data_IF_214018286364
#
_entry.id   IF_214018286364
#
_cell.length_a   1.000
_cell.length_b   1.000
_cell.length_c   1.000
_cell.angle_alpha   90.00
_cell.angle_beta   90.00
_cell.angle_gamma   90.00
#
_symmetry.space_group_name_H-M   'P 1'
#
loop_
_entity.id
_entity.type
_entity.pdbx_description
1 polymer ?
#
# COMPACT_ATOMS: atom_id res chain seq x y z
N UNK A 1 -21.70 12.11 -1.23
CA UNK A 1 -20.71 11.35 -1.94
C UNK A 1 -20.33 9.94 -0.66
N UNK A 2 -19.94 10.52 0.61
CA UNK A 2 -19.98 9.32 1.28
C UNK A 2 -20.10 8.64 1.84
N UNK A 3 -21.93 8.45 1.57
CA UNK A 3 -22.83 7.75 1.52
C UNK A 3 -22.44 6.05 1.08
N UNK A 4 -21.98 6.61 -0.40
CA UNK A 4 -21.58 5.72 -1.84
C UNK A 4 -20.34 4.66 -1.16
N UNK A 5 -19.36 5.57 -1.13
CA UNK A 5 -18.55 4.95 -0.24
C UNK A 5 -18.66 4.02 0.83
N UNK A 6 -19.19 4.57 1.74
CA UNK A 6 -19.81 3.65 3.09
C UNK A 6 -20.65 1.90 1.98
N UNK A 7 -21.64 2.16 1.44
CA UNK A 7 -22.22 1.43 0.35
C UNK A 7 -21.02 0.65 -0.17
N UNK A 8 -20.12 0.83 -0.37
CA UNK A 8 -19.30 -0.05 -1.43
C UNK A 8 -18.46 -0.88 -0.10
N UNK A 9 -18.12 -0.44 1.02
CA UNK A 9 -17.64 -0.59 1.89
C UNK A 9 -18.58 -1.80 2.64
N UNK A 10 -19.95 -1.46 2.96
CA UNK A 10 -20.69 -2.28 3.05
C UNK A 10 -20.99 -4.17 2.52
N UNK A 11 -20.71 -3.39 1.25
CA UNK A 11 -20.92 -4.79 0.15
C UNK A 11 -19.78 -5.49 0.33
N UNK A 12 -18.72 -5.00 0.38
CA UNK A 12 -17.05 -5.97 0.57
C UNK A 12 -16.88 -6.52 1.74
N UNK A 13 -17.35 -6.13 2.98
CA UNK A 13 -17.61 -7.11 4.05
C UNK A 13 -18.76 -8.02 3.90
N UNK A 14 -19.98 -7.43 3.12
CA UNK A 14 -20.70 -8.81 3.24
C UNK A 14 -20.65 -10.03 2.36
N UNK A 15 -20.00 -9.36 1.33
CA UNK A 15 -19.95 -10.57 0.42
C UNK A 15 -18.53 -11.55 0.20
N UNK A 16 -18.92 -12.69 0.11
CA UNK A 16 -17.07 -13.38 0.27
C UNK A 16 -16.39 -12.74 -0.85
N UNK A 17 -16.94 -12.56 -2.11
CA UNK A 17 -16.19 -11.79 -3.31
C UNK A 17 -16.84 -11.15 -3.89
N UNK A 18 -16.78 -9.35 -3.49
CA UNK A 18 -17.77 -8.99 -3.88
C UNK A 18 -16.82 -8.17 -5.42
N UNK A 19 -17.61 -7.77 -6.25
CA UNK A 19 -17.03 -7.24 -7.56
C UNK A 19 -17.47 -6.04 -7.98
N UNK A 20 -16.33 -5.31 -8.02
CA UNK A 20 -17.18 -3.83 -8.38
C UNK A 20 -16.91 -3.96 -10.06
N UNK A 21 -18.17 -3.51 -10.42
CA UNK A 21 -17.93 -2.79 -12.29
C UNK A 21 -18.38 -1.74 -12.55
N UNK A 22 -18.74 -0.94 -11.87
CA UNK A 22 -18.82 0.50 -12.01
C UNK A 22 -18.76 1.03 -10.66
N UNK A 23 -17.25 1.62 -10.83
CA UNK A 23 -17.22 3.00 -9.67
C UNK A 23 -16.52 3.63 -10.15
N UNK A 24 -15.97 4.07 -11.19
CA UNK A 24 -15.18 5.12 -12.24
C UNK A 24 -15.83 6.43 -11.96
N UNK A 25 -17.19 5.79 -12.19
CA UNK A 25 -18.40 7.46 -12.10
C UNK A 25 -18.05 8.26 -11.05
N UNK A 26 -17.72 7.62 -9.75
CA UNK A 26 -17.38 8.53 -8.54
C UNK A 26 -16.58 9.33 -8.41
N UNK A 27 -15.85 9.09 -9.56
CA UNK A 27 -14.66 10.31 -9.71
C UNK A 27 -15.05 11.39 -10.52
N UNK A 28 -16.23 12.38 -9.77
CA UNK A 28 -17.06 13.53 -10.15
C UNK A 28 -16.23 14.52 -9.84
N UNK A 29 -16.55 15.91 -10.45
CA UNK A 29 -16.69 17.07 -9.64
C UNK A 29 -16.87 17.48 -8.40
N UNK A 30 -17.77 16.64 -7.40
CA UNK A 30 -18.10 16.32 -6.12
C UNK A 30 -16.82 15.85 -5.32
N UNK A 31 -16.10 14.96 -5.76
CA UNK A 31 -15.59 13.78 -5.17
C UNK A 31 -14.05 14.60 -5.28
N UNK A 32 -13.42 15.07 -6.41
CA UNK A 32 -12.06 16.09 -6.95
C UNK A 32 -11.89 17.38 -5.69
N UNK A 33 -13.32 17.92 -5.84
CA UNK A 33 -13.58 19.47 -4.85
C UNK A 33 -13.21 18.94 -3.87
N UNK A 34 -14.30 18.03 -2.84
CA UNK A 34 -13.80 17.72 -1.62
C UNK A 34 -11.84 17.00 -1.67
N UNK A 35 -11.41 16.37 -2.32
CA UNK A 35 -9.89 15.65 -2.50
C UNK A 35 -9.18 16.96 -2.37
N UNK A 36 -9.48 17.94 -3.10
CA UNK A 36 -8.58 19.43 -3.12
C UNK A 36 -9.00 19.94 -1.61
N UNK A 37 -9.94 19.83 -0.71
CA UNK A 37 -10.23 20.51 0.53
C UNK A 37 -8.85 19.46 1.76
N UNK A 38 -9.52 18.29 1.11
CA UNK A 38 -8.34 17.19 2.12
C UNK A 38 -6.94 17.51 1.51
N UNK A 39 -6.30 17.20 0.83
CA UNK A 39 -5.26 17.73 0.27
C UNK A 39 -4.38 18.81 1.06
N UNK A 40 -2.90 18.48 1.75
CA UNK A 40 -2.36 19.51 2.63
C UNK A 40 -1.92 20.47 1.49
N UNK A 41 -1.78 21.27 1.35
CA UNK A 41 -1.18 22.60 1.16
C UNK A 41 0.11 22.52 0.88
N UNK A 42 1.11 22.11 2.50
CA UNK A 42 2.11 22.49 2.60
C UNK A 42 3.82 21.48 2.10
N UNK A 43 2.63 20.18 0.86
CA UNK A 43 3.46 19.47 0.35
C UNK A 43 3.78 20.05 -0.59
N UNK A 44 5.21 19.19 -0.81
CA UNK A 44 6.24 20.06 -2.54
C UNK A 44 4.99 19.58 -3.28
N UNK A 45 5.39 20.73 -4.42
CA UNK A 45 4.94 20.79 -5.72
C UNK A 45 5.72 19.72 -6.71
N UNK A 46 4.92 19.44 -7.58
CA UNK A 46 5.40 18.39 -8.78
C UNK A 46 6.21 19.07 -9.63
N UNK A 47 6.15 18.29 -11.10
CA UNK A 47 7.31 19.01 -12.25
C UNK A 47 6.65 20.39 -13.14
N UNK A 48 5.31 20.24 -12.60
CA UNK A 48 4.06 21.57 -13.41
C UNK A 48 4.40 22.51 -12.04
N UNK A 49 5.16 22.76 -11.19
CA UNK A 49 5.45 23.43 -9.95
C UNK A 49 3.80 24.15 -9.43
N UNK A 50 3.33 23.96 -9.51
CA UNK A 50 1.52 24.29 -9.43
C UNK A 50 1.43 23.94 -7.94
N UNK A 51 1.36 25.13 -6.98
CA UNK A 51 0.77 24.58 -6.04
C UNK A 51 -0.66 24.38 -5.32
N UNK A 52 -1.22 24.65 -4.26
CA UNK A 52 -2.89 24.29 -3.62
C UNK A 52 -3.20 25.35 -4.31
N UNK A 53 -3.15 26.62 -3.90
CA UNK A 53 -3.20 27.84 -3.73
C UNK A 53 -3.64 28.19 -5.41
N UNK A 54 -2.30 28.06 -6.03
CA UNK A 54 -2.43 28.60 -7.64
C UNK A 54 -3.69 27.50 -8.07
N UNK A 55 -3.89 26.21 -7.62
CA UNK A 55 -4.56 25.46 -8.39
C UNK A 55 -6.30 26.08 -8.20
N UNK A 56 -6.10 26.27 -6.89
CA UNK A 56 -7.26 26.55 -6.15
C UNK A 56 -7.98 28.10 -7.06
N UNK A 57 -7.17 29.00 -7.30
CA UNK A 57 -7.87 30.35 -7.83
C UNK A 57 -8.63 30.01 -8.64
N UNK A 58 -8.57 29.24 -9.87
CA UNK A 58 -9.74 29.18 -10.75
C UNK A 58 -10.25 27.15 -10.58
N UNK A 59 -10.83 26.61 -9.23
CA UNK A 59 -10.92 25.38 -9.03
C UNK A 59 -11.82 24.92 -9.74
N UNK A 60 -13.24 25.20 -9.96
CA UNK A 60 -14.50 25.09 -10.30
C UNK A 60 -14.51 24.68 -11.97
N UNK A 61 -13.48 25.67 -12.72
CA UNK A 61 -13.05 25.35 -14.21
C UNK A 61 -11.81 24.42 -14.25
N UNK A 62 -11.02 24.43 -13.44
CA UNK A 62 -10.06 23.19 -13.72
C UNK A 62 -10.35 22.21 -13.05
N UNK A 63 -11.30 21.63 -12.28
CA UNK A 63 -12.18 20.26 -11.73
C UNK A 63 -13.18 20.04 -13.26
N UNK A 64 -13.79 20.81 -13.84
CA UNK A 64 -14.58 20.94 -14.82
C UNK A 64 -13.81 20.21 -15.88
N UNK A 65 -12.64 20.90 -16.57
CA UNK A 65 -11.61 20.42 -17.60
C UNK A 65 -11.19 19.25 -17.38
N UNK A 66 -10.90 18.83 -15.80
CA UNK A 66 -9.87 17.69 -15.14
C UNK A 66 -11.04 16.23 -15.57
N UNK A 67 -12.19 16.27 -14.93
CA UNK A 67 -13.89 15.94 -15.19
C UNK A 67 -13.76 15.28 -16.47
N UNK A 68 -13.50 16.39 -17.38
CA UNK A 68 -14.00 15.94 -18.75
C UNK A 68 -12.77 15.14 -19.48
N UNK A 69 -11.72 15.41 -18.87
CA UNK A 69 -10.57 14.43 -19.37
C UNK A 69 -10.73 13.24 -19.29
N UNK A 70 -11.00 12.53 -17.84
CA UNK A 70 -11.18 11.82 -17.41
C UNK A 70 -12.17 10.95 -18.02
N UNK A 71 -13.80 11.62 -18.05
CA UNK A 71 -14.37 10.76 -19.00
C UNK A 71 -14.05 10.53 -20.43
N UNK A 72 -13.40 11.36 -21.37
CA UNK A 72 -12.85 11.17 -22.56
C UNK A 72 -11.82 10.08 -22.47
N UNK A 73 -11.12 9.87 -21.63
CA UNK A 73 -9.63 9.08 -21.57
C UNK A 73 -8.48 9.69 -22.12
N UNK A 74 -8.88 11.07 -22.31
CA UNK A 74 -7.54 11.92 -22.82
C UNK A 74 -6.85 12.29 -21.72
N UNK A 75 -6.97 12.37 -20.16
CA UNK A 75 -6.09 12.47 -18.99
C UNK A 75 -4.77 11.58 -19.60
N UNK A 76 -3.49 12.02 -19.08
CA UNK A 76 -2.49 11.55 -18.93
C UNK A 76 -1.86 12.34 -17.77
N UNK A 77 -1.45 11.20 -16.73
CA UNK A 77 -0.69 11.45 -15.88
C UNK A 77 0.90 12.14 -15.96
N UNK A 78 0.84 12.98 -15.57
CA UNK A 78 2.52 13.60 -15.43
C UNK A 78 2.93 12.78 -14.61
N UNK A 79 4.65 12.52 -15.00
CA UNK A 79 6.20 11.76 -14.40
C UNK A 79 6.07 12.62 -13.21
N UNK A 80 6.20 11.68 -11.95
CA UNK A 80 6.33 12.08 -10.77
C UNK A 80 7.94 12.91 -10.39
N UNK A 81 8.30 13.89 -9.84
CA UNK A 81 9.37 14.42 -10.23
C UNK A 81 10.40 13.87 -8.80
N UNK A 82 11.37 13.08 -8.89
CA UNK A 82 12.53 12.53 -8.22
C UNK A 82 13.19 13.50 -7.39
N UNK A 83 13.09 13.58 -6.04
CA UNK A 83 13.81 13.90 -5.47
C UNK A 83 14.07 13.19 -4.03
N UNK A 84 15.09 13.09 -3.45
CA UNK A 84 16.08 12.54 -2.30
C UNK A 84 15.91 12.92 -0.71
N UNK A 85 15.80 12.21 0.09
CA UNK A 85 15.71 12.50 1.24
C UNK A 85 17.04 12.07 2.37
N UNK A 86 17.75 12.08 3.25
CA UNK A 86 18.54 11.69 3.67
C UNK A 86 17.88 10.68 4.51
N UNK A 87 18.77 9.49 5.10
CA UNK A 87 18.27 8.33 6.12
C UNK A 87 19.34 8.70 7.03
N UNK A 88 18.18 8.74 8.39
CA UNK A 88 19.37 8.38 9.45
C UNK A 88 20.66 7.45 9.28
N UNK A 89 21.28 6.53 8.52
CA UNK A 89 22.00 5.97 7.92
C UNK A 89 22.89 6.14 6.62
N UNK A 90 22.68 7.58 6.78
CA UNK A 90 23.53 8.50 5.62
C UNK A 90 22.97 7.71 4.14
N UNK A 91 22.39 7.16 3.75
CA UNK A 91 21.26 6.61 2.31
C UNK A 91 20.19 7.60 1.76
N UNK A 92 20.44 7.73 1.05
CA UNK A 92 19.31 8.76 0.19
C UNK A 92 17.72 7.64 0.32
N UNK A 93 16.68 8.20 0.25
CA UNK A 93 15.69 7.53 0.36
C UNK A 93 15.12 8.56 -1.29
N UNK A 94 14.78 7.65 -1.95
CA UNK A 94 13.91 8.38 -3.23
C UNK A 94 12.78 8.44 -3.22
N UNK A 95 12.06 9.69 -3.59
CA UNK A 95 10.86 10.06 -3.31
C UNK A 95 10.11 10.62 -4.46
N UNK A 96 9.45 10.17 -4.79
CA UNK A 96 8.19 10.74 -6.35
C UNK A 96 7.30 11.40 -6.42
N UNK A 97 7.20 12.63 -6.32
CA UNK A 97 6.29 14.08 -6.34
C UNK A 97 5.17 14.24 -7.36
N UNK A 98 4.39 13.62 -7.15
CA UNK A 98 2.74 14.11 -7.87
C UNK A 98 3.11 15.77 -8.48
N UNK A 99 2.29 15.94 -9.36
CA UNK A 99 1.70 17.14 -9.80
C UNK A 99 0.86 17.63 -8.84
N UNK A 100 -0.03 18.68 -8.57
CA UNK A 100 -1.29 18.76 -7.77
C UNK A 100 -2.12 18.21 -8.09
N UNK A 101 -2.39 18.04 -9.66
CA UNK A 101 -4.10 17.49 -10.29
C UNK A 101 -4.04 15.97 -10.16
N UNK A 102 -2.38 15.66 -10.58
CA UNK A 102 -2.38 14.17 -9.97
C UNK A 102 -2.93 13.89 -8.76
N UNK A 103 -2.25 14.95 -7.78
CA UNK A 103 -2.15 14.13 -6.47
C UNK A 103 -3.57 14.29 -5.85
N UNK A 104 -4.68 15.27 -6.34
CA UNK A 104 -6.15 15.28 -6.51
C UNK A 104 -6.99 14.09 -6.88
N UNK A 105 -6.49 13.33 -8.48
CA UNK A 105 -6.84 11.82 -8.75
C UNK A 105 -6.73 10.76 -8.32
N UNK A 106 -5.41 11.09 -7.55
CA UNK A 106 -4.59 10.13 -6.73
C UNK A 106 -5.42 9.34 -5.28
N UNK A 107 -5.79 10.66 -5.02
CA UNK A 107 -6.61 10.98 -3.38
C UNK A 107 -8.15 10.35 -4.10
N UNK A 108 -8.79 10.39 -4.96
CA UNK A 108 -9.82 10.27 -5.21
C UNK A 108 -10.05 8.51 -5.80
N UNK A 109 -8.44 7.93 -6.38
CA UNK A 109 -8.46 6.49 -6.42
C UNK A 109 -8.30 5.77 -5.21
N UNK A 110 -7.55 6.66 -4.22
CA UNK A 110 -7.55 6.27 -2.37
C UNK A 110 -8.79 5.73 -2.27
N UNK A 111 -9.70 6.89 -2.20
CA UNK A 111 -10.63 6.51 -1.52
C UNK A 111 -11.44 5.68 -1.98
N UNK A 112 -11.59 4.93 -3.06
CA UNK A 112 -12.32 4.02 -3.73
C UNK A 112 -11.56 2.82 -3.48
N UNK A 113 -10.44 2.73 -3.53
CA UNK A 113 -9.94 1.73 -2.75
C UNK A 113 -9.82 1.22 -1.84
N UNK A 114 -9.64 1.94 -0.89
CA UNK A 114 -9.92 2.39 0.95
C UNK A 114 -11.34 1.74 1.08
N UNK A 115 -12.46 2.10 0.05
CA UNK A 115 -13.51 1.32 0.51
C UNK A 115 -14.13 0.11 0.31
N UNK A 116 -12.92 0.00 -0.55
CA UNK A 116 -13.32 -1.75 -1.55
C UNK A 116 -12.26 -2.78 -0.24
N UNK A 117 -11.26 -2.29 -0.09
CA UNK A 117 -9.99 -3.27 0.50
C UNK A 117 -9.96 -3.74 2.18
N UNK A 118 -10.11 -2.26 2.36
CA UNK A 118 -9.52 -1.40 3.84
C UNK A 118 -10.47 -2.62 4.69
N UNK A 119 -12.23 -3.15 4.52
CA UNK A 119 -12.62 -3.62 5.23
C UNK A 119 -12.29 -5.42 5.26
N UNK A 120 -11.41 -5.64 4.18
CA UNK A 120 -10.84 -7.01 3.82
C UNK A 120 -9.67 -7.30 3.95
N UNK A 121 -8.78 -6.45 4.58
CA UNK A 121 -7.12 -6.24 5.50
C UNK A 121 -7.39 -6.89 6.38
N UNK A 122 -6.78 -7.96 6.34
CA UNK A 122 -6.56 -8.88 7.97
C UNK A 122 -5.97 -8.11 9.11
N UNK A 123 -6.27 -8.58 10.79
CA UNK A 123 -6.40 -7.66 11.29
C UNK A 123 -4.46 -7.70 11.98
N UNK A 124 -3.77 -8.38 11.15
CA UNK A 124 -2.39 -8.61 11.45
C UNK A 124 -1.54 -7.40 10.13
N UNK A 125 -2.22 -6.58 9.60
CA UNK A 125 -1.99 -5.59 8.78
C UNK A 125 -2.04 -3.98 9.28
N UNK A 126 -0.96 -3.16 9.59
CA UNK A 126 -1.22 -2.17 10.83
C UNK A 126 -0.35 -1.00 9.62
N UNK A 127 0.35 -0.93 8.64
CA UNK A 127 0.96 0.15 7.94
C UNK A 127 0.07 0.51 6.79
N UNK A 128 -0.02 2.28 6.87
CA UNK A 128 -0.65 2.93 6.46
C UNK A 128 -2.92 3.19 6.21
N UNK A 129 -3.05 2.02 7.68
CA UNK A 129 -4.69 2.10 7.82
C UNK A 129 -4.70 3.27 8.64
N UNK A 130 -5.84 3.41 8.40
CA UNK A 130 -6.63 4.38 9.66
C UNK A 130 -6.84 3.70 10.99
N UNK A 131 -6.94 4.76 11.61
CA UNK A 131 -6.64 3.87 13.06
C UNK A 131 -5.68 2.82 13.62
N UNK A 132 -4.98 2.58 12.67
CA UNK A 132 -3.86 1.54 13.35
C UNK A 132 -2.36 2.35 13.10
N UNK A 133 -1.10 2.03 14.10
CA UNK A 133 -0.30 2.76 13.70
C UNK A 133 1.08 2.06 14.42
N UNK A 134 2.07 2.15 14.78
CA UNK A 134 3.24 1.38 15.01
C UNK A 134 3.08 0.86 16.54
N UNK A 135 2.68 1.53 17.14
CA UNK A 135 2.14 1.33 18.60
C UNK A 135 1.62 0.07 18.90
N UNK A 136 0.53 0.34 18.33
CA UNK A 136 -0.52 -0.63 18.28
C UNK A 136 -0.30 -2.50 17.53
N UNK A 137 1.19 -2.42 16.38
CA UNK A 137 1.95 -3.35 15.89
C UNK A 137 2.25 -3.64 16.79
N UNK A 138 3.64 -3.19 17.65
CA UNK A 138 4.60 -3.37 18.21
C UNK A 138 3.74 -4.32 19.75
N UNK A 139 2.63 -3.49 20.00
CA UNK A 139 1.59 -3.82 21.25
C UNK A 139 1.28 -5.35 20.98
N UNK A 140 0.51 -5.82 19.40
CA UNK A 140 0.38 -7.25 18.98
C UNK A 140 1.45 -7.91 19.07
N UNK A 141 2.94 -7.64 19.05
CA UNK A 141 4.32 -8.17 18.87
C UNK A 141 4.29 -8.76 20.15
N UNK A 142 4.12 -7.70 21.18
CA UNK A 142 4.34 -8.12 22.38
C UNK A 142 3.32 -8.86 23.17
N UNK A 143 2.00 -8.69 22.81
CA UNK A 143 1.23 -9.83 23.76
C UNK A 143 0.90 -11.06 23.12
N UNK A 144 2.08 -11.32 21.39
CA UNK A 144 1.56 -12.25 21.16
C UNK A 144 3.30 -13.37 21.75
N UNK A 145 4.60 -12.52 22.13
CA UNK A 145 5.65 -13.22 22.76
C UNK A 145 5.32 -13.19 24.21
N UNK A 146 4.84 -12.11 24.78
CA UNK A 146 4.67 -12.65 26.27
C UNK A 146 3.59 -13.97 26.84
N UNK A 147 2.35 -13.32 25.98
CA UNK A 147 1.54 -14.89 27.03
C UNK A 147 1.31 -15.86 25.47
N UNK A 148 1.92 -16.29 24.39
CA UNK A 148 1.54 -17.01 23.54
C UNK A 148 2.51 -17.90 23.71
N UNK A 149 2.80 -19.12 23.40
CA UNK A 149 3.93 -20.09 23.15
C UNK A 149 5.11 -19.71 21.77
N UNK A 150 5.24 -18.81 21.77
CA UNK A 150 6.02 -18.70 20.70
C UNK A 150 7.42 -18.47 21.32
N UNK A 151 8.28 -19.01 20.44
CA UNK A 151 9.77 -19.21 20.76
C UNK A 151 10.97 -18.70 19.99
N UNK A 152 10.23 -18.27 18.68
CA UNK A 152 11.52 -18.45 17.16
C UNK A 152 10.51 -17.04 16.80
N UNK A 153 11.18 -16.09 16.53
CA UNK A 153 11.16 -15.08 15.82
C UNK A 153 11.68 -15.05 14.25
N UNK A 154 10.67 -14.79 12.95
CA UNK A 154 11.57 -14.06 11.63
C UNK A 154 11.03 -12.59 11.88
N UNK A 155 12.25 -12.03 11.60
CA UNK A 155 12.13 -10.84 11.61
C UNK A 155 12.62 -10.07 10.17
N UNK A 156 12.17 -9.56 9.29
CA UNK A 156 12.48 -9.25 7.68
C UNK A 156 11.71 -8.17 7.23
N UNK A 157 12.70 -8.07 6.16
CA UNK A 157 12.21 -6.16 5.22
C UNK A 157 11.79 -6.78 4.34
N UNK A 158 10.98 -5.93 2.93
CA UNK A 158 11.80 -6.46 1.70
C UNK A 158 11.86 -5.42 1.52
N UNK A 159 13.16 -5.36 0.54
CA UNK A 159 14.59 -4.71 -0.11
C UNK A 159 13.58 -3.78 -1.21
N UNK A 160 13.61 -2.52 -1.06
CA UNK A 160 13.43 -1.74 -2.45
C UNK A 160 11.77 -1.81 -2.43
N UNK A 161 10.74 -2.27 -1.72
CA UNK A 161 9.10 -2.70 -1.99
C UNK A 161 8.66 -2.03 -2.99
N UNK A 162 9.01 -0.63 -2.62
CA UNK A 162 8.20 0.35 -3.48
C UNK A 162 8.47 0.70 -4.64
N UNK A 163 9.64 0.23 -5.09
CA UNK A 163 10.30 0.09 -6.42
C UNK A 163 9.92 -1.30 -7.39
N UNK A 164 9.87 -1.99 -6.73
CA UNK A 164 9.86 -3.84 -7.18
C UNK A 164 8.26 -4.10 -7.31
N UNK A 165 7.47 -3.27 -7.00
CA UNK A 165 6.21 -3.41 -7.06
C UNK A 165 6.20 -4.08 -8.65
N UNK A 166 5.47 -5.05 -8.71
CA UNK A 166 5.60 -5.69 -10.67
C UNK A 166 3.82 -5.29 -10.70
N UNK A 167 3.87 -4.43 -11.82
CA UNK A 167 2.74 -4.23 -12.34
C UNK A 167 1.35 -5.24 -12.94
N UNK A 168 2.37 -5.82 -13.45
CA UNK A 168 1.12 -7.07 -13.74
C UNK A 168 0.40 -7.95 -12.56
N UNK A 169 1.34 -8.64 -11.76
CA UNK A 169 0.57 -8.60 -10.13
C UNK A 169 0.02 -7.67 -9.47
N UNK A 170 0.00 -6.26 -9.71
CA UNK A 170 -0.62 -5.33 -8.91
C UNK A 170 -2.09 -5.56 -9.71
N UNK A 171 -1.93 -5.56 -10.82
CA UNK A 171 -3.37 -5.68 -11.92
C UNK A 171 -4.13 -6.98 -11.84
N UNK A 172 -3.74 -7.88 -11.67
CA UNK A 172 -4.23 -8.68 -11.23
C UNK A 172 -5.17 -8.62 -10.05
N UNK A 173 -3.85 -8.78 -9.14
CA UNK A 173 -5.05 -8.64 -7.59
C UNK A 173 -5.97 -7.64 -7.72
N UNK A 174 -6.04 -6.11 -8.17
CA UNK A 174 -6.99 -5.56 -7.83
C UNK A 174 -7.90 -6.17 -8.79
N UNK A 175 -7.91 -6.79 -10.05
CA UNK A 175 -8.87 -7.46 -10.58
C UNK A 175 -9.52 -8.22 -10.57
N UNK A 176 -9.38 -8.96 -9.39
CA UNK A 176 -9.98 -9.88 -7.79
C UNK A 176 -11.12 -9.36 -7.69
N UNK A 177 -11.28 -8.02 -7.73
CA UNK A 177 -12.50 -6.86 -6.97
C UNK A 177 -12.94 -6.29 -7.73
N UNK A 178 -12.19 -5.94 -8.76
CA UNK A 178 -12.39 -4.62 -9.40
C UNK A 178 -12.58 -4.94 -11.10
N UNK A 179 -13.91 -5.11 -11.51
CA UNK A 179 -14.16 -5.34 -13.26
C UNK A 179 -14.88 -3.99 -13.69
N UNK A 180 -14.01 -3.07 -13.23
CA UNK A 180 -14.42 -1.59 -13.81
C UNK A 180 -12.96 -1.54 -14.82
N UNK A 181 -13.34 -1.43 -16.00
CA UNK A 181 -12.08 -1.45 -16.99
C UNK A 181 -11.57 0.43 -17.15
N UNK A 182 -12.58 1.22 -16.28
CA UNK A 182 -11.79 2.72 -16.63
C UNK A 182 -11.10 2.67 -15.39
N UNK A 183 -11.34 2.30 -14.20
CA UNK A 183 -10.44 2.81 -12.63
C UNK A 183 -9.54 2.01 -12.97
N UNK A 184 -9.49 0.59 -13.29
CA UNK A 184 -7.80 -0.34 -13.77
C UNK A 184 -7.34 0.55 -14.86
N UNK A 185 -7.97 1.11 -16.39
CA UNK A 185 -6.99 1.85 -16.61
C UNK A 185 -6.67 2.98 -16.48
N UNK A 186 -7.20 3.58 -15.47
CA UNK A 186 -6.62 4.84 -14.55
C UNK A 186 -5.25 4.53 -13.47
N UNK A 187 -5.63 3.71 -13.02
CA UNK A 187 -4.25 3.02 -12.07
C UNK A 187 -3.45 2.32 -12.73
N UNK A 188 -3.52 2.05 -13.84
CA UNK A 188 -2.11 1.36 -15.21
C UNK A 188 -1.82 2.75 -15.39
N UNK A 189 -2.46 3.72 -16.02
CA UNK A 189 -1.90 4.92 -16.18
C UNK A 189 -0.85 5.73 -15.28
N UNK A 190 -1.08 5.66 -13.98
CA UNK A 190 -0.12 5.61 -12.67
C UNK A 190 1.01 5.01 -12.42
N UNK A 191 0.86 3.88 -12.39
CA UNK A 191 1.91 2.59 -12.90
C UNK A 191 2.99 3.18 -13.62
N UNK A 192 2.06 3.47 -14.95
CA UNK A 192 3.43 3.85 -16.42
C UNK A 192 3.54 5.19 -16.30
N UNK A 193 3.49 5.82 -15.30
CA UNK A 193 3.37 7.32 -15.91
C UNK A 193 4.96 8.69 -16.04
N UNK A 194 5.96 7.20 -15.21
CA UNK A 194 7.31 7.61 -14.85
C UNK A 194 7.41 8.12 -14.22
N UNK A 195 9.20 8.75 -14.37
CA UNK A 195 9.75 9.77 -13.03
C UNK A 195 10.67 11.01 -14.10
N UNK A 196 10.67 12.21 -13.68
CA UNK A 196 11.53 12.87 -14.23
C UNK A 196 12.33 13.38 -12.72
N UNK A 197 14.00 12.63 -13.52
CA UNK A 197 15.46 13.04 -12.56
C UNK A 197 15.88 14.20 -13.04
N UNK A 198 16.39 15.11 -12.60
CA UNK A 198 17.45 16.01 -12.90
C UNK A 198 16.79 16.03 -14.46
N UNK A 199 15.66 16.35 -15.05
CA UNK A 199 15.42 16.92 -16.17
C UNK A 199 15.23 15.76 -17.21
N UNK A 200 15.68 14.80 -16.92
CA UNK A 200 15.15 13.27 -17.85
C UNK A 200 14.05 12.30 -17.08
N UNK A 201 13.46 11.99 -18.29
CA UNK A 201 12.15 11.44 -18.15
C UNK A 201 12.49 9.60 -18.31
N UNK A 202 12.55 8.70 -17.02
CA UNK A 202 12.58 7.74 -17.07
C UNK A 202 11.02 7.12 -17.15
N UNK A 203 11.04 6.15 -18.07
CA UNK A 203 10.01 5.19 -18.26
C UNK A 203 10.10 4.46 -16.45
N UNK A 204 8.22 3.77 -16.29
CA UNK A 204 8.60 2.89 -15.50
C UNK A 204 7.95 1.45 -15.38
N UNK A 205 8.63 0.18 -15.48
CA UNK A 205 8.03 -0.63 -15.65
C UNK A 205 7.82 -1.37 -14.67
N UNK A 206 8.44 -1.05 -13.74
CA UNK A 206 8.23 -1.74 -11.93
C UNK A 206 7.34 -1.04 -11.41
N UNK A 207 7.39 -0.95 -10.20
CA UNK A 207 7.40 -0.08 -8.63
C UNK A 207 6.39 0.49 -9.06
N UNK A 208 5.73 1.56 -7.75
CA UNK A 208 5.04 2.92 -7.48
C UNK A 208 5.66 3.52 -6.72
N UNK A 209 5.35 4.90 -7.55
CA UNK A 209 6.48 6.53 -6.89
C UNK A 209 6.13 6.44 -5.37
N UNK A 210 7.22 6.20 -4.68
CA UNK A 210 7.15 6.63 -3.25
C UNK A 210 6.98 7.77 -3.17
N UNK A 211 5.73 8.17 -2.34
CA UNK A 211 5.88 9.16 -1.86
C UNK A 211 4.41 9.73 -2.80
N UNK A 212 4.01 8.80 -4.05
CA UNK A 212 2.45 9.39 -4.23
C UNK A 212 1.25 8.92 -3.34
N UNK A 213 0.00 9.52 -3.63
CA UNK A 213 -0.90 9.79 -2.40
C UNK A 213 -1.79 8.28 -2.45
N UNK A 214 -1.48 7.69 -3.85
CA UNK A 214 -2.42 6.45 -3.85
C UNK A 214 -1.60 4.51 -3.45
N UNK A 215 -0.11 4.90 -3.74
CA UNK A 215 0.58 4.04 -2.96
C UNK A 215 0.77 3.55 -2.10
N UNK A 216 0.73 3.95 -0.49
CA UNK A 216 0.21 3.45 0.10
C UNK A 216 -0.82 2.36 0.10
N UNK A 217 -1.84 2.66 -0.30
CA UNK A 217 -2.95 1.82 -0.69
C UNK A 217 -2.57 0.20 -1.62
N UNK A 218 -1.55 0.56 -2.56
CA UNK A 218 -1.60 -0.08 -3.67
C UNK A 218 -0.60 -1.06 -3.07
N UNK A 219 0.46 -0.88 -2.21
CA UNK A 219 1.58 -1.26 -1.44
C UNK A 219 0.63 -2.41 -0.41
N UNK A 220 -0.59 -2.05 0.10
CA UNK A 220 -1.45 -3.05 1.42
C UNK A 220 -2.28 -4.14 0.12
N UNK A 221 -2.62 -3.53 -0.66
CA UNK A 221 -3.08 -4.41 -1.46
C UNK A 221 -2.46 -5.68 -2.30
N UNK A 222 -1.22 -5.26 -2.70
CA UNK A 222 0.03 -5.89 -2.86
C UNK A 222 0.36 -6.89 -1.59
N UNK A 223 0.64 -6.42 -0.42
CA UNK A 223 0.99 -7.62 0.89
C UNK A 223 0.23 -7.76 1.05
N UNK A 224 -1.35 -7.57 0.99
CA UNK A 224 -2.34 -8.40 1.69
C UNK A 224 -2.36 -9.81 0.69
N UNK A 225 -1.90 -9.88 -0.28
CA UNK A 225 -2.17 -11.00 -1.61
C UNK A 225 -1.22 -11.69 -1.73
N UNK A 226 0.25 -11.30 -1.09
CA UNK A 226 1.43 -11.74 -1.30
C UNK A 226 1.62 -12.53 -0.37
N UNK A 227 1.26 -11.42 0.96
CA UNK A 227 2.10 -12.33 2.34
C UNK A 227 1.02 -12.91 3.69
N UNK A 228 0.10 -11.35 3.47
CA UNK A 228 -1.18 -11.89 5.18
C UNK A 228 -1.67 -12.96 4.61
N UNK A 229 -3.04 -13.10 3.07
CA UNK A 229 -3.76 -14.14 2.97
C UNK A 229 -2.76 -15.72 2.81
N UNK A 230 -1.34 -15.36 1.93
CA UNK A 230 -0.74 -16.60 2.19
C UNK A 230 -0.63 -17.06 3.99
N UNK A 231 -0.53 -16.35 4.47
CA UNK A 231 0.54 -16.41 5.42
C UNK A 231 -1.00 -16.91 6.46
N UNK A 232 -1.70 -16.98 6.26
CA UNK A 232 -3.55 -16.88 7.12
C UNK A 232 -4.18 -18.40 6.31
N UNK A 233 -4.14 -18.71 5.03
CA UNK A 233 -4.85 -19.15 4.36
C UNK A 233 -3.81 -20.96 3.98
N UNK A 234 -2.07 -20.55 4.16
CA UNK A 234 -1.47 -22.16 4.27
C UNK A 234 -0.63 -21.91 4.94
N UNK A 235 0.13 -21.09 5.58
CA UNK A 235 1.40 -21.10 6.61
C UNK A 235 0.69 -21.40 8.05
N UNK A 236 -0.47 -20.87 8.11
CA UNK A 236 -0.72 -21.13 9.64
C UNK A 236 -1.94 -22.81 10.11
N UNK A 237 -2.18 -22.89 8.73
CA UNK A 237 -2.73 -23.95 8.62
C UNK A 237 -2.20 -25.50 8.59
N UNK A 238 -0.61 -25.41 7.71
CA UNK A 238 0.26 -26.29 8.02
C UNK A 238 1.38 -26.25 9.47
N UNK A 239 1.20 -25.19 10.31
CA UNK A 239 1.92 -25.36 11.55
C UNK A 239 0.86 -26.19 12.59
N UNK A 240 2.16 -27.10 13.17
CA UNK A 240 1.38 -27.86 14.36
C UNK A 240 1.44 -27.17 15.46
N UNK A 241 2.88 -26.01 15.83
CA UNK A 241 2.52 -24.86 16.77
C UNK A 241 1.66 -23.93 16.71
N UNK A 242 1.97 -22.85 17.76
CA UNK A 242 1.03 -21.33 17.29
C UNK A 242 2.28 -20.59 16.85
N UNK A 243 1.36 -19.54 15.84
CA UNK A 243 2.18 -18.75 15.11
C UNK A 243 1.42 -17.58 14.63
N UNK A 244 2.04 -16.36 14.81
CA UNK A 244 1.40 -14.98 14.19
C UNK A 244 2.33 -14.71 13.47
N UNK A 245 1.37 -13.33 12.51
CA UNK A 245 2.31 -12.82 11.59
C UNK A 245 1.49 -10.90 12.23
N UNK A 246 2.42 -9.88 12.11
CA UNK A 246 2.43 -8.36 12.53
C UNK A 246 3.47 -8.14 11.46
N UNK A 247 2.15 -7.19 9.98
CA UNK A 247 2.57 -6.64 9.39
C UNK A 247 2.71 -5.56 9.49
N UNK A 248 3.85 -4.14 8.74
CA UNK A 248 4.05 -3.06 9.06
C UNK A 248 4.35 -2.40 7.76
N UNK A 249 3.23 -1.95 6.83
CA UNK A 249 3.48 -1.87 4.85
C UNK A 249 4.74 -3.20 4.81
N UNK A 250 5.99 -2.53 4.39
CA UNK A 250 7.25 -3.92 3.92
C UNK A 250 7.98 -4.56 5.21
N UNK A 251 7.89 -3.46 6.22
CA UNK A 251 8.22 -4.32 7.41
C UNK A 251 7.09 -5.58 7.94
N UNK A 252 7.65 -6.90 8.22
CA UNK A 252 6.96 -7.72 9.43
C UNK A 252 7.53 -8.28 10.52
N UNK A 253 6.84 -9.37 10.94
CA UNK A 253 7.07 -9.95 12.20
C UNK A 253 6.04 -11.01 12.05
N UNK A 254 7.08 -12.64 11.84
CA UNK A 254 6.28 -13.78 12.20
C UNK A 254 6.34 -14.81 13.22
N UNK A 255 6.52 -15.02 14.35
CA UNK A 255 6.47 -15.73 15.28
C UNK A 255 5.57 -16.98 15.45
N UNK A 256 6.25 -18.20 16.17
CA UNK A 256 6.45 -19.72 15.76
C UNK A 256 6.68 -20.50 17.08
N UNK A 257 5.96 -21.07 17.63
CA UNK A 257 6.43 -22.50 18.56
C UNK A 257 7.69 -23.07 18.22
N UNK A 258 7.67 -23.78 17.48
CA UNK A 258 8.86 -24.29 16.88
C UNK A 258 9.48 -23.68 16.00
N UNK A 259 11.19 -24.11 16.35
CA UNK A 259 12.20 -23.73 15.35
C UNK A 259 12.31 -24.62 13.75
N UNK A 260 11.44 -25.62 13.74
CA UNK A 260 11.36 -26.36 12.39
C UNK A 260 10.12 -25.09 11.48
N UNK A 261 9.47 -25.00 12.27
CA UNK A 261 8.53 -24.12 11.62
C UNK A 261 9.18 -23.34 10.91
N UNK A 262 9.64 -21.88 11.76
CA UNK A 262 10.11 -20.79 11.44
C UNK A 262 11.52 -21.05 10.77
N UNK A 263 12.56 -21.81 10.36
CA UNK A 263 13.32 -22.28 9.35
C UNK A 263 12.32 -21.93 7.97
N UNK A 264 11.49 -23.54 8.12
CA UNK A 264 10.70 -23.52 6.99
C UNK A 264 9.97 -22.55 6.25
N UNK A 265 9.15 -21.94 7.30
CA UNK A 265 8.57 -20.35 6.84
C UNK A 265 9.30 -19.99 5.79
N UNK A 266 11.04 -19.69 6.75
CA UNK A 266 11.63 -18.56 6.00
C UNK A 266 11.69 -19.25 4.79
N UNK A 267 11.99 -20.17 4.49
CA UNK A 267 12.38 -20.88 3.24
C UNK A 267 11.60 -20.75 2.10
N UNK A 268 10.09 -20.90 2.38
CA UNK A 268 8.90 -20.55 1.59
C UNK A 268 8.46 -19.12 1.49
N UNK A 269 8.94 -18.32 2.55
CA UNK A 269 8.61 -16.91 2.22
C UNK A 269 9.52 -15.93 1.30
N UNK A 270 11.27 -16.61 1.12
CA UNK A 270 12.14 -16.36 -0.01
C UNK A 270 11.34 -16.41 -1.50
N UNK A 271 10.58 -17.98 -1.85
CA UNK A 271 10.28 -18.34 -3.03
C UNK A 271 9.17 -17.59 -3.43
N UNK A 272 8.46 -17.35 -2.32
CA UNK A 272 7.18 -16.63 -2.30
C UNK A 272 7.40 -15.17 -2.74
N UNK A 273 8.34 -14.67 -2.07
CA UNK A 273 8.88 -13.26 -2.59
C UNK A 273 9.00 -13.13 -3.75
N UNK A 274 10.03 -13.95 -4.20
CA UNK A 274 10.56 -13.67 -5.80
C UNK A 274 8.90 -14.33 -6.86
N UNK A 275 8.93 -15.32 -6.58
CA UNK A 275 7.40 -15.51 -7.44
C UNK A 275 7.07 -14.03 -7.53
N UNK A 276 6.55 -12.99 -6.89
CA UNK A 276 5.91 -11.93 -7.09
C UNK A 276 6.89 -10.75 -7.23
N UNK A 277 8.08 -11.30 -7.75
CA UNK A 277 8.93 -10.03 -8.22
C UNK A 277 9.83 -9.05 -7.14
N UNK A 278 9.56 -9.79 -5.82
CA UNK A 278 9.95 -9.25 -4.58
C UNK A 278 11.22 -9.79 -4.11
N UNK A 279 12.09 -9.14 -3.24
CA UNK A 279 12.96 -10.00 -2.34
C UNK A 279 13.16 -9.60 -0.87
N UNK A 280 13.00 -10.46 -0.19
CA UNK A 280 13.14 -10.14 1.57
C UNK A 280 14.55 -10.56 1.38
N UNK A 281 14.54 -9.20 2.41
CA UNK A 281 16.17 -9.07 3.51
C UNK A 281 15.79 -9.62 4.92
N UNK A 282 16.84 -10.65 5.41
CA UNK A 282 16.34 -10.86 6.68
C UNK A 282 17.55 -10.40 7.51
N UNK A 283 16.94 -9.62 8.75
CA UNK A 283 17.29 -8.90 9.37
C UNK A 283 17.76 -9.54 10.43
N UNK A 284 16.84 -10.58 11.21
CA UNK A 284 16.90 -11.79 12.27
C UNK A 284 15.73 -12.92 12.12
N UNK A 285 17.16 -14.07 12.17
CA UNK A 285 16.25 -15.20 12.74
C UNK A 285 16.69 -15.41 14.34
N UNK A 286 16.12 -14.98 14.93
CA UNK A 286 16.43 -15.00 16.31
C UNK A 286 16.15 -16.13 17.13
N UNK A 287 17.02 -16.88 18.12
CA UNK A 287 16.74 -17.53 19.04
C UNK A 287 15.90 -16.91 20.55
N UNK A 288 15.10 -18.05 21.22
CA UNK A 288 14.40 -17.73 22.31
C UNK A 288 14.42 -16.27 22.76
N UNK A 289 13.32 -16.15 22.92
CA UNK A 289 12.45 -14.60 23.89
C UNK A 289 12.62 -14.58 25.15
N UNK A 290 12.55 -16.28 25.93
CA UNK A 290 11.95 -16.57 27.25
C UNK A 290 13.18 -15.96 28.50
N UNK A 291 14.71 -15.90 27.60
CA UNK A 291 15.36 -15.62 29.05
C UNK A 291 15.63 -14.16 29.38
N UNK A 292 15.37 -12.88 28.69
CA UNK A 292 15.99 -11.98 28.89
C UNK A 292 14.58 -10.78 29.60
N UNK A 293 13.08 -11.20 29.39
CA UNK A 293 11.94 -10.86 30.06
C UNK A 293 11.38 -11.21 31.38
N UNK A 294 12.28 -11.73 32.64
CA UNK A 294 11.68 -11.80 33.76
C UNK A 294 11.35 -10.46 34.34
N UNK A 295 10.13 -9.94 34.88
CA UNK A 295 9.88 -8.95 35.54
C UNK A 295 11.08 -8.72 36.99
N UNK A 296 11.88 -9.77 37.44
CA UNK A 296 11.90 -9.50 38.65
C UNK A 296 13.60 -10.01 38.20
N UNK A 297 14.30 -9.23 38.47
CA UNK A 297 15.39 -8.26 38.60
C UNK A 297 16.08 -7.58 38.68
#
# INVERSE_FOLDING_TARGET
METKLVRIAEISVKSKHPIFTSVYHLINEDMLKQCHKELDGSKAVGIDKVTKDEYGKNLDRNIKDLVQRLKNKSFKPLPSLRVYIPKANGKKRPLGIASYEDKIVQMAVKKILGAIYEPRFLNCMYGFRPNRGCHEAIKEVYQRISYGKISYIVDADIKGFFDHIDHEWMMKFLEWNIQDKNLLWLIRKYLKAGIMEQGKFEPTEEGSAQGSVMSPMLANIYMHHVLTLWFKLVVKKEMQGECFLVNFADDFVAGFQYKSEAERYYKELKERMEKFGLRSEERRVGKECRSRWSPYH
#
